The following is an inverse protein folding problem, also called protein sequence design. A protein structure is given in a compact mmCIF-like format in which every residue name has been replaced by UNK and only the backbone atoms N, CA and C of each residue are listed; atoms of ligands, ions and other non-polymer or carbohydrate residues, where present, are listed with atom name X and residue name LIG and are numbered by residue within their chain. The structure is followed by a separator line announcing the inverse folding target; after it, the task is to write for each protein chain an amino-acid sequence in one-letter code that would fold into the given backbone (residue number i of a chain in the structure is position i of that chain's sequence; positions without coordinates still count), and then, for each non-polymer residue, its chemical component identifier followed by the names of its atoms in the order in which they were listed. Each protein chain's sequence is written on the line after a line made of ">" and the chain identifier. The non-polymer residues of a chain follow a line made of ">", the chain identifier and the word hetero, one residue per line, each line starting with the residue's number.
data_IF_349116633155
#
_entry.id   IF_349116633155
#
_cell.length_a   1.000
_cell.length_b   1.000
_cell.length_c   1.000
_cell.angle_alpha   90.00
_cell.angle_beta   90.00
_cell.angle_gamma   90.00
#
_symmetry.space_group_name_H-M   'P 1'
#
loop_
_entity.id
_entity.type
_entity.pdbx_description
1 polymer ?
#
# COMPACT_ATOMS: atom_id res chain seq x y z
N UNK A 1 -2.82 1.89 15.52
CA UNK A 1 -1.56 2.74 15.27
C UNK A 1 -2.14 4.21 14.32
N UNK A 2 -1.73 5.88 14.52
CA UNK A 2 -1.98 6.37 13.60
C UNK A 2 -1.30 6.71 12.68
N UNK A 3 -0.95 6.03 11.61
CA UNK A 3 -0.41 6.10 10.71
C UNK A 3 -0.93 7.87 9.94
N UNK A 4 0.43 8.46 9.97
CA UNK A 4 0.17 9.70 8.77
C UNK A 4 0.93 9.61 7.66
N UNK A 5 0.31 9.60 6.66
CA UNK A 5 0.88 9.97 4.72
C UNK A 5 0.96 11.21 4.63
N UNK A 6 2.36 11.08 4.13
CA UNK A 6 2.39 12.64 3.62
C UNK A 6 2.94 12.45 2.15
N UNK A 7 2.57 13.28 1.40
CA UNK A 7 1.61 13.11 0.26
C UNK A 7 2.35 14.61 -0.78
N UNK A 8 3.41 14.98 -1.35
CA UNK A 8 3.81 16.05 -2.02
C UNK A 8 3.91 16.31 -2.95
N UNK A 9 2.61 17.31 -3.13
CA UNK A 9 2.09 17.42 -4.46
C UNK A 9 2.10 18.72 -4.76
N UNK A 10 2.80 18.65 -6.58
CA UNK A 10 2.66 20.54 -6.93
C UNK A 10 0.97 21.45 -6.04
N UNK A 11 1.58 22.47 -6.54
CA UNK A 11 0.26 23.84 -5.80
C UNK A 11 -0.84 23.58 -6.68
N UNK A 12 -0.73 23.42 -7.64
CA UNK A 12 -2.07 23.91 -8.81
C UNK A 12 -3.09 22.08 -8.49
N UNK A 13 -2.26 20.98 -8.06
CA UNK A 13 -3.01 19.80 -8.60
C UNK A 13 -3.87 19.59 -6.93
N UNK A 14 -2.77 20.52 -5.48
CA UNK A 14 -3.44 19.90 -4.82
C UNK A 14 -5.10 21.32 -4.62
N UNK A 15 -4.90 22.31 -5.04
CA UNK A 15 -6.07 23.77 -5.38
C UNK A 15 -6.91 23.14 -6.19
N UNK A 16 -7.07 22.03 -7.09
CA UNK A 16 -7.89 21.30 -7.68
C UNK A 16 -8.46 20.24 -7.29
N UNK A 17 -7.81 19.42 -6.11
CA UNK A 17 -8.47 18.53 -5.22
C UNK A 17 -8.90 18.90 -4.44
N UNK A 18 -8.62 19.94 -3.20
CA UNK A 18 -9.36 21.04 -2.64
C UNK A 18 -10.29 20.89 -3.07
N UNK A 19 -11.07 21.70 -3.95
CA UNK A 19 -11.99 21.99 -5.00
C UNK A 19 -13.09 20.85 -4.90
N UNK A 20 -12.29 19.82 -5.64
CA UNK A 20 -12.61 18.64 -5.94
C UNK A 20 -13.71 17.81 -4.64
N UNK A 21 -13.12 18.06 -3.61
CA UNK A 21 -13.05 17.92 -2.02
C UNK A 21 -14.53 18.60 -1.70
N UNK A 22 -14.70 19.56 -1.34
CA UNK A 22 -15.70 20.74 -1.27
C UNK A 22 -16.93 20.68 -1.97
N UNK A 23 -16.65 20.45 -3.77
CA UNK A 23 -17.64 20.24 -4.32
C UNK A 23 -18.78 18.70 -4.01
N UNK A 24 -18.25 17.51 -3.33
CA UNK A 24 -18.83 16.96 -2.20
C UNK A 24 -19.25 16.85 -0.98
N UNK A 25 -18.96 18.44 -0.40
CA UNK A 25 -18.96 18.67 1.30
C UNK A 25 -18.15 18.02 2.10
N UNK A 26 -16.99 17.62 1.47
CA UNK A 26 -15.73 17.05 2.16
C UNK A 26 -14.59 17.90 2.36
N UNK A 27 -14.01 17.54 3.19
CA UNK A 27 -12.12 18.30 3.55
C UNK A 27 -11.25 17.02 2.67
N UNK A 28 -10.35 17.44 2.03
CA UNK A 28 -9.12 16.64 1.07
C UNK A 28 -9.08 15.76 2.18
N UNK A 29 -8.77 15.49 3.16
CA UNK A 29 -8.01 14.53 4.06
C UNK A 29 -9.44 13.66 4.29
N UNK A 30 -10.50 14.19 4.45
CA UNK A 30 -11.50 12.95 4.29
C UNK A 30 -11.67 12.63 2.99
N UNK A 31 -12.01 13.11 2.12
CA UNK A 31 -11.89 12.57 0.54
C UNK A 31 -10.96 11.24 0.11
N UNK A 32 -9.76 11.72 0.52
CA UNK A 32 -8.68 11.08 0.38
C UNK A 32 -8.67 9.94 1.08
N UNK A 33 -8.86 9.84 2.13
CA UNK A 33 -9.60 8.47 2.83
C UNK A 33 -10.28 7.71 2.34
N UNK A 34 -11.55 8.26 1.89
CA UNK A 34 -12.56 7.36 1.08
C UNK A 34 -12.12 7.11 0.03
N UNK A 35 -11.49 8.02 -1.12
CA UNK A 35 -10.50 7.28 -1.96
C UNK A 35 -9.65 5.68 -1.80
N UNK A 36 -8.90 6.03 -0.56
CA UNK A 36 -8.13 5.29 -0.36
C UNK A 36 -8.54 3.88 0.68
N UNK A 37 -9.62 4.11 0.58
CA UNK A 37 -10.56 2.72 1.70
C UNK A 37 -10.94 1.83 0.39
N UNK A 38 -11.53 2.68 -0.39
CA UNK A 38 -12.34 2.19 -1.41
C UNK A 38 -11.21 1.27 -2.78
N UNK A 39 -10.36 1.96 -3.04
CA UNK A 39 -9.20 1.64 -3.81
C UNK A 39 -8.63 0.27 -3.33
N UNK A 40 -8.19 0.34 -2.00
CA UNK A 40 -7.58 -1.01 -0.86
C UNK A 40 -8.90 -1.74 -1.15
N UNK A 41 -10.11 -1.69 -1.17
CA UNK A 41 -11.15 -2.94 -1.19
C UNK A 41 -10.79 -3.36 -2.48
N UNK A 42 -10.82 -3.02 -3.67
CA UNK A 42 -10.63 -3.23 -5.06
C UNK A 42 -9.08 -3.93 -5.29
N UNK A 43 -7.75 -3.94 -4.13
CA UNK A 43 -7.10 -4.50 -4.49
C UNK A 43 -7.51 -5.63 -3.56
N UNK A 44 -7.55 -7.39 -4.23
CA UNK A 44 -7.29 -8.58 -3.13
C UNK A 44 -6.06 -8.07 -2.34
N UNK A 45 -6.44 -8.33 -1.32
CA UNK A 45 -5.25 -9.07 0.23
C UNK A 45 -4.58 -10.06 -0.81
N UNK A 46 -3.58 -9.92 -0.94
CA UNK A 46 -2.15 -11.61 -1.74
C UNK A 46 -2.37 -12.03 -0.45
N UNK A 47 -3.50 -13.47 -0.13
CA UNK A 47 -3.14 -14.15 0.90
C UNK A 47 -2.05 -15.06 0.28
N UNK A 48 -1.37 -15.52 0.69
CA UNK A 48 -0.59 -16.58 0.60
C UNK A 48 -1.50 -18.09 0.38
N UNK A 49 -2.34 -18.38 0.74
CA UNK A 49 -2.98 -19.59 1.10
C UNK A 49 -3.72 -19.87 -0.82
N UNK A 50 -3.65 -18.70 -1.48
CA UNK A 50 -4.04 -18.52 -2.73
C UNK A 50 -3.28 -19.69 -4.12
N UNK A 51 -2.04 -20.37 -3.33
CA UNK A 51 -0.64 -20.56 -4.14
C UNK A 51 -0.72 -21.74 -3.87
N UNK A 52 -0.91 -22.50 -4.62
CA UNK A 52 -0.47 -23.89 -5.24
C UNK A 52 0.20 -24.87 -3.73
N UNK A 53 1.01 -23.81 -3.03
CA UNK A 53 1.82 -24.74 -1.67
C UNK A 53 2.29 -23.12 -0.87
N UNK A 54 1.10 -22.90 -0.25
CA UNK A 54 1.23 -21.76 0.78
C UNK A 54 2.41 -21.80 2.34
N UNK A 55 2.33 -23.01 2.65
CA UNK A 55 3.78 -23.30 3.25
C UNK A 55 4.74 -22.79 2.86
N UNK A 56 4.87 -23.56 1.83
CA UNK A 56 6.53 -23.96 1.17
C UNK A 56 6.57 -22.14 1.13
N UNK A 57 5.97 -21.74 0.46
CA UNK A 57 6.16 -20.03 0.00
C UNK A 57 6.82 -19.37 1.10
N UNK A 58 5.73 -19.42 2.31
CA UNK A 58 5.90 -18.75 3.46
C UNK A 58 7.53 -18.92 3.90
N UNK A 59 7.81 -20.31 3.89
CA UNK A 59 9.22 -20.62 4.38
C UNK A 59 10.36 -19.78 3.49
N UNK A 60 9.77 -19.69 2.56
CA UNK A 60 11.00 -19.37 1.42
C UNK A 60 11.23 -17.82 1.67
N UNK A 61 10.00 -17.54 1.73
CA UNK A 61 9.94 -16.07 1.81
C UNK A 61 10.47 -15.21 3.30
N UNK A 62 10.21 -16.33 4.40
CA UNK A 62 10.94 -15.97 5.31
C UNK A 62 12.49 -16.33 5.98
N UNK A 63 12.90 -17.29 4.52
CA UNK A 63 14.24 -17.44 4.53
C UNK A 63 14.50 -16.20 3.86
N UNK A 64 14.47 -15.81 2.68
CA UNK A 64 14.76 -15.01 2.00
C UNK A 64 14.65 -13.45 2.47
N UNK A 65 13.87 -13.36 3.41
CA UNK A 65 13.91 -11.99 4.43
C UNK A 65 15.13 -11.80 5.13
N UNK A 66 15.38 -12.82 5.75
CA UNK A 66 16.59 -13.26 6.93
C UNK A 66 17.38 -13.63 6.38
N UNK A 67 17.59 -13.84 5.24
CA UNK A 67 19.46 -13.90 4.28
C UNK A 67 19.40 -12.31 4.08
N UNK A 68 18.53 -11.27 3.18
CA UNK A 68 18.49 -10.18 3.01
C UNK A 68 19.05 -9.47 4.05
N UNK A 69 18.31 -9.26 5.38
CA UNK A 69 18.64 -8.85 6.73
C UNK A 69 20.44 -9.02 6.90
N UNK A 70 20.71 -10.33 7.03
CA UNK A 70 22.22 -10.92 6.78
C UNK A 70 23.09 -10.36 5.93
N UNK A 71 22.73 -9.73 4.60
CA UNK A 71 23.54 -9.01 3.77
C UNK A 71 24.04 -10.40 2.73
N UNK A 72 23.25 -11.60 3.08
CA UNK A 72 23.57 -12.91 1.92
C UNK A 72 22.67 -12.72 1.06
N UNK A 73 22.54 -12.20 0.03
CA UNK A 73 21.78 -12.08 -1.08
C UNK A 73 22.68 -13.07 -2.22
N UNK A 74 22.26 -14.17 -1.91
CA UNK A 74 23.16 -14.93 -3.71
C UNK A 74 21.69 -15.24 -4.39
N UNK A 75 21.71 -14.36 -5.13
CA UNK A 75 21.22 -14.00 -6.95
C UNK A 75 21.74 -15.61 -7.42
N UNK A 76 20.91 -16.75 -6.93
CA UNK A 76 20.38 -18.02 -8.07
C UNK A 76 19.38 -17.73 -8.66
N UNK A 77 18.80 -17.16 -9.87
CA UNK A 77 17.49 -17.59 -10.66
C UNK A 77 17.73 -19.07 -10.71
#
# INVERSE_FOLDING_TARGET
>A
MISTVIIKLPKQEKDRLEQLALRYGLSLPELSRRVLTEVSSEIPEESLEEYERPHALAASLKRALKDWRNKRIYARL
#
